data_IF_510351231712
#
_entry.id   IF_510351231712
#
_cell.length_a   1.000
_cell.length_b   1.000
_cell.length_c   1.000
_cell.angle_alpha   90.00
_cell.angle_beta   90.00
_cell.angle_gamma   90.00
#
_symmetry.space_group_name_H-M   'P 1'
#
loop_
_entity.id
_entity.type
_entity.pdbx_description
1 polymer ?
#
# COMPACT_ATOMS: atom_id res chain seq x y z
N UNK A 1 61.64 9.10 41.25
CA UNK A 1 60.18 10.09 41.51
C UNK A 1 59.81 11.22 40.49
N UNK A 2 58.97 11.07 39.80
CA UNK A 2 57.88 11.82 39.86
C UNK A 2 57.81 12.80 40.50
N UNK A 3 56.63 13.84 39.67
CA UNK A 3 56.02 14.21 37.98
C UNK A 3 56.02 15.30 38.24
N UNK A 4 56.57 16.26 36.98
CA UNK A 4 55.54 16.81 35.79
C UNK A 4 54.18 17.02 36.27
N UNK A 5 54.10 18.36 36.08
CA UNK A 5 52.43 19.24 36.22
C UNK A 5 52.52 19.79 34.31
N UNK A 6 50.98 19.35 34.52
CA UNK A 6 49.87 19.70 33.64
C UNK A 6 49.77 20.77 32.74
N UNK A 7 49.74 20.73 31.52
CA UNK A 7 49.38 22.10 30.83
C UNK A 7 47.96 21.84 30.22
N UNK A 8 46.88 22.64 30.89
CA UNK A 8 45.45 22.62 30.78
C UNK A 8 45.23 23.00 28.90
N UNK A 9 44.76 21.47 28.54
CA UNK A 9 44.50 21.79 27.40
C UNK A 9 42.98 22.37 26.88
N UNK A 10 42.55 23.19 26.56
CA UNK A 10 40.92 22.93 26.10
C UNK A 10 40.38 22.36 25.10
N UNK A 11 39.87 21.35 25.02
CA UNK A 11 39.35 20.41 24.27
C UNK A 11 38.04 20.98 23.67
N UNK A 12 38.53 21.95 22.51
CA UNK A 12 36.83 22.05 21.75
C UNK A 12 36.29 20.83 21.69
N UNK A 13 35.13 20.93 21.72
CA UNK A 13 34.15 18.89 21.24
C UNK A 13 33.42 19.91 20.01
N UNK A 14 33.72 19.42 18.70
CA UNK A 14 33.48 19.75 17.48
C UNK A 14 32.38 18.81 17.66
N UNK A 15 30.89 18.91 17.78
CA UNK A 15 29.88 18.47 17.82
C UNK A 15 29.43 17.98 16.41
N UNK A 16 29.76 16.80 15.89
CA UNK A 16 29.33 16.54 14.32
C UNK A 16 28.06 17.08 14.52
N UNK A 17 27.65 17.85 14.23
CA UNK A 17 26.39 17.82 13.08
C UNK A 17 25.68 17.30 12.05
N UNK A 18 25.40 15.99 13.17
CA UNK A 18 24.87 15.03 11.49
C UNK A 18 24.02 15.55 10.51
N UNK A 19 24.13 15.38 9.60
CA UNK A 19 23.72 15.41 8.04
C UNK A 19 22.92 13.79 8.44
N UNK A 20 22.02 14.13 9.23
CA UNK A 20 20.77 12.95 8.71
C UNK A 20 19.86 13.59 7.65
N UNK A 21 20.63 12.12 7.08
CA UNK A 21 20.16 12.15 5.64
C UNK A 21 18.41 11.78 5.82
N UNK A 22 17.52 12.57 5.11
CA UNK A 22 16.35 12.26 5.42
C UNK A 22 16.13 10.83 5.18
N UNK A 23 15.87 10.12 5.66
CA UNK A 23 15.51 8.98 4.93
C UNK A 23 14.01 8.92 4.73
N UNK A 24 13.86 9.14 3.19
CA UNK A 24 12.30 8.48 2.97
C UNK A 24 12.65 7.07 3.40
N UNK A 25 11.81 7.01 4.31
CA UNK A 25 11.20 5.42 4.90
C UNK A 25 10.23 5.84 3.79
N UNK A 26 10.70 4.02 3.72
CA UNK A 26 9.64 3.99 2.51
C UNK A 26 8.05 3.38 2.98
N UNK A 27 7.28 4.24 3.28
CA UNK A 27 6.39 4.69 4.37
C UNK A 27 5.42 3.51 3.73
N UNK A 28 5.27 2.11 4.14
CA UNK A 28 3.95 1.58 3.98
C UNK A 28 3.30 1.67 4.90
N UNK A 29 2.08 1.63 4.73
CA UNK A 29 0.98 1.49 5.76
C UNK A 29 -0.04 0.71 5.71
N UNK A 30 -0.40 0.27 6.78
CA UNK A 30 -1.49 -1.07 6.93
C UNK A 30 -2.62 -0.51 6.33
N UNK A 31 -3.68 -0.86 5.54
CA UNK A 31 -4.90 -0.72 5.25
C UNK A 31 -5.54 -1.77 5.47
N UNK A 32 -6.86 -2.25 6.41
CA UNK A 32 -7.09 -2.87 6.71
C UNK A 32 -8.64 -3.15 5.54
N UNK A 33 -9.16 -4.01 4.99
CA UNK A 33 -10.92 -3.95 4.02
C UNK A 33 -11.60 -5.14 4.41
N UNK A 34 -12.60 -5.09 4.56
CA UNK A 34 -13.94 -5.93 4.46
C UNK A 34 -13.88 -6.02 2.70
N UNK A 35 -14.03 -6.91 2.51
CA UNK A 35 -14.79 -7.42 0.85
C UNK A 35 -16.82 -7.18 0.79
N UNK A 36 -17.27 -7.11 -0.10
CA UNK A 36 -18.62 -6.92 -0.77
C UNK A 36 -18.90 -5.43 -0.76
N UNK A 37 -20.62 -5.75 -0.93
CA UNK A 37 -20.97 -4.33 -0.44
C UNK A 37 -20.43 -3.38 -1.56
N UNK A 38 -20.04 -2.28 -1.44
CA UNK A 38 -20.01 -1.20 -2.96
C UNK A 38 -18.38 -1.51 -3.41
N UNK A 39 -17.44 -2.28 -2.68
CA UNK A 39 -15.74 -3.28 -3.37
C UNK A 39 -16.09 -3.36 -5.07
N UNK A 40 -15.48 -2.26 -5.78
CA UNK A 40 -15.41 -3.16 -7.52
C UNK A 40 -14.06 -2.59 -6.97
N UNK A 41 -13.14 -3.97 -8.38
CA UNK A 41 -11.96 -3.76 -8.75
C UNK A 41 -12.32 -3.79 -10.49
N UNK A 42 -11.29 -3.04 -10.60
CA UNK A 42 -11.31 -2.49 -12.32
C UNK A 42 -9.83 -3.09 -12.73
N UNK A 43 -9.42 -3.45 -13.64
CA UNK A 43 -8.73 -3.87 -14.53
C UNK A 43 -8.51 -2.91 -15.50
N UNK A 44 -7.26 -1.86 -15.60
CA UNK A 44 -7.06 -1.66 -16.83
C UNK A 44 -5.58 -2.12 -17.52
N UNK A 45 -5.28 -2.32 -18.42
CA UNK A 45 -4.35 -2.71 -19.66
C UNK A 45 -3.75 -1.59 -20.00
N UNK A 46 -2.22 -0.99 -19.59
CA UNK A 46 -1.43 -0.32 -19.50
C UNK A 46 -0.32 -0.48 -20.45
N UNK A 47 -0.75 -0.01 -21.91
CA UNK A 47 -0.25 -0.68 -22.78
C UNK A 47 1.49 0.01 -23.17
N UNK A 48 1.34 1.26 -22.68
CA UNK A 48 2.76 1.99 -23.07
C UNK A 48 3.94 1.51 -21.79
N UNK A 49 3.35 1.03 -20.77
CA UNK A 49 4.67 -0.09 -19.78
C UNK A 49 4.57 -1.15 -19.82
N UNK A 50 3.36 -2.17 -20.41
CA UNK A 50 3.53 -3.55 -20.71
C UNK A 50 3.21 -4.19 -18.94
N UNK A 51 2.14 -2.97 -18.40
CA UNK A 51 2.20 -3.75 -16.68
C UNK A 51 0.27 -3.43 -16.81
N UNK A 52 -0.20 -4.21 -16.30
CA UNK A 52 -1.86 -4.68 -15.83
C UNK A 52 -1.67 -3.27 -14.44
N UNK A 53 -2.62 -2.93 -14.55
CA UNK A 53 -3.15 -2.46 -13.20
C UNK A 53 -4.29 -2.68 -12.86
N UNK A 54 -4.60 -3.02 -11.74
CA UNK A 54 -5.65 -3.45 -11.08
C UNK A 54 -6.14 -1.93 -9.72
N UNK A 55 -7.42 -1.25 -10.22
CA UNK A 55 -7.92 -0.21 -8.89
C UNK A 55 -8.94 -0.87 -8.55
N UNK A 56 -8.45 -1.10 -7.05
CA UNK A 56 -9.55 -1.20 -6.21
C UNK A 56 -10.31 -0.34 -5.40
N UNK A 57 -11.68 0.49 -5.95
CA UNK A 57 -12.58 0.99 -5.41
C UNK A 57 -13.15 0.69 -4.10
N UNK A 58 -13.29 1.35 -2.91
CA UNK A 58 -14.11 1.24 -1.75
C UNK A 58 -14.49 2.60 -0.79
N UNK A 59 -15.47 2.29 -0.04
CA UNK A 59 -15.98 3.05 1.03
C UNK A 59 -15.02 3.14 2.26
N UNK A 60 -14.94 4.89 2.97
CA UNK A 60 -14.30 4.74 4.19
C UNK A 60 -15.04 4.26 5.30
N UNK A 61 -14.29 3.47 6.42
CA UNK A 61 -15.10 3.01 7.21
C UNK A 61 -15.31 4.58 8.37
N UNK A 62 -16.51 4.17 8.97
CA UNK A 62 -16.59 4.98 9.80
C UNK A 62 -15.33 5.23 11.07
N UNK A 63 -15.00 4.29 11.41
CA UNK A 63 -13.67 3.99 12.54
C UNK A 63 -11.88 3.00 12.05
N UNK A 64 -11.21 3.06 12.99
CA UNK A 64 -10.12 2.28 12.27
C UNK A 64 -10.84 1.33 12.48
N UNK A 65 -9.96 -0.02 11.97
CA UNK A 65 -9.53 -1.45 11.83
C UNK A 65 -9.60 -2.19 12.87
N UNK A 66 -9.25 -1.32 14.39
CA UNK A 66 -9.12 -2.09 15.30
C UNK A 66 -9.93 -1.67 16.56
N UNK A 67 -10.71 -0.49 16.05
CA UNK A 67 -11.32 0.10 17.20
C UNK A 67 -12.93 -0.69 16.96
N UNK A 68 -13.33 -0.80 16.00
CA UNK A 68 -14.71 -1.72 15.58
C UNK A 68 -14.69 -2.96 14.30
N UNK A 69 -15.48 -4.36 14.42
CA UNK A 69 -15.81 -4.76 13.08
C UNK A 69 -16.26 -3.73 11.45
N UNK A 70 -15.28 -3.87 10.74
CA UNK A 70 -14.88 -3.17 9.46
C UNK A 70 -16.93 -3.53 9.07
N UNK A 71 -17.09 -3.17 7.92
CA UNK A 71 -18.65 -2.80 7.11
C UNK A 71 -18.30 -3.29 6.00
N UNK A 72 -18.83 -4.38 5.09
CA UNK A 72 -18.90 -4.59 3.66
C UNK A 72 -18.49 -3.47 3.01
N UNK A 73 -17.58 -3.60 2.33
CA UNK A 73 -17.46 -2.83 0.94
C UNK A 73 -16.32 -1.73 1.74
N UNK A 74 -16.14 -1.89 2.68
CA UNK A 74 -14.96 -0.38 3.51
C UNK A 74 -13.44 -1.00 3.65
N UNK A 75 -13.16 0.19 3.70
CA UNK A 75 -10.92 0.32 4.11
C UNK A 75 -11.21 0.98 4.95
N UNK A 76 -10.34 1.05 6.41
CA UNK A 76 -9.80 1.73 7.35
C UNK A 76 -8.22 1.60 7.23
N UNK A 77 -7.74 2.58 8.19
CA UNK A 77 -6.70 2.21 8.90
C UNK A 77 -6.51 1.76 9.65
N UNK A 78 -5.65 1.09 10.78
CA UNK A 78 -5.68 0.18 11.88
C UNK A 78 -5.92 0.69 12.80
N UNK A 79 -5.59 2.26 13.21
CA UNK A 79 -5.77 3.26 14.17
C UNK A 79 -6.93 4.20 14.12
N UNK A 80 -7.51 4.33 12.83
CA UNK A 80 -8.28 5.31 12.48
C UNK A 80 -9.30 5.02 11.29
N UNK A 81 -10.04 5.52 11.36
CA UNK A 81 -10.42 6.12 9.83
C UNK A 81 -9.73 7.09 8.51
N UNK A 82 -10.13 6.63 7.76
CA UNK A 82 -9.54 7.60 6.54
C UNK A 82 -10.04 9.26 6.30
N UNK A 83 -9.53 9.89 6.30
CA UNK A 83 -9.55 11.34 6.72
C UNK A 83 -10.30 11.98 5.00
N UNK A 84 -10.93 12.94 5.26
CA UNK A 84 -11.35 13.39 3.75
C UNK A 84 -9.85 13.51 2.56
N UNK A 85 -9.75 13.97 1.82
CA UNK A 85 -8.80 13.85 0.74
C UNK A 85 -7.66 12.54 0.72
N UNK A 86 -8.28 11.86 1.72
CA UNK A 86 -7.16 9.84 1.78
C UNK A 86 -7.50 9.49 0.66
N UNK A 87 -7.32 9.00 -0.57
CA UNK A 87 -7.54 8.12 -1.58
C UNK A 87 -8.66 6.76 -1.44
N UNK A 88 -9.49 6.75 -2.15
CA UNK A 88 -10.26 6.13 -2.22
C UNK A 88 -10.46 4.80 -3.31
N UNK A 89 -9.05 5.17 -4.03
CA UNK A 89 -8.92 4.23 -5.17
C UNK A 89 -7.14 3.77 -4.74
N UNK A 90 -7.18 2.61 -4.91
CA UNK A 90 -5.44 2.12 -4.82
C UNK A 90 -5.01 1.28 -5.88
N UNK A 91 -4.40 1.68 -6.06
CA UNK A 91 -3.51 0.95 -7.79
C UNK A 91 -2.59 -0.31 -7.07
N UNK A 92 -2.77 -1.43 -7.75
CA UNK A 92 -2.29 -2.22 -7.78
C UNK A 92 -1.88 -2.69 -9.03
N UNK A 93 -0.05 -2.34 -9.11
CA UNK A 93 0.45 -2.66 -10.74
C UNK A 93 0.90 -4.20 -10.79
N UNK A 94 0.83 -4.90 -11.73
CA UNK A 94 1.76 -6.55 -11.82
C UNK A 94 2.56 -6.10 -12.82
N UNK A 95 3.92 -6.13 -12.42
CA UNK A 95 4.64 -5.95 -13.98
C UNK A 95 5.29 -7.02 -14.11
N UNK A 96 5.40 -7.00 -15.87
CA UNK A 96 5.76 -8.24 -17.04
C UNK A 96 4.42 -9.11 -16.90
N UNK A 97 3.05 -8.44 -17.63
CA UNK A 97 1.67 -8.41 -17.99
C UNK A 97 2.02 -9.60 -18.85
N UNK A 98 2.79 -10.12 -18.91
CA UNK A 98 2.54 -11.59 -20.03
C UNK A 98 2.07 -12.65 -19.01
N UNK A 99 1.90 -12.45 -17.51
CA UNK A 99 1.58 -13.13 -16.54
C UNK A 99 -0.32 -12.91 -16.72
N UNK A 100 -0.93 -12.24 -17.25
CA UNK A 100 -2.10 -11.73 -17.65
C UNK A 100 -2.92 -12.06 -18.49
N UNK A 101 -3.39 -12.90 -19.25
CA UNK A 101 -3.73 -13.62 -20.74
C UNK A 101 -5.23 -13.37 -20.42
N UNK A 102 -5.95 -11.95 -21.30
CA UNK A 102 -7.05 -11.60 -21.54
C UNK A 102 -7.82 -12.11 -22.69
N UNK A 103 -9.01 -12.68 -22.66
CA UNK A 103 -9.91 -13.18 -24.01
C UNK A 103 -10.77 -12.23 -24.20
N UNK A 104 -11.13 -11.21 -24.94
CA UNK A 104 -11.95 -10.61 -25.03
C UNK A 104 -13.03 -10.95 -26.03
N UNK A 105 -14.31 -11.43 -26.33
CA UNK A 105 -14.84 -11.58 -26.95
C UNK A 105 -16.01 -11.13 -27.00
N UNK A 106 -16.20 -10.19 -28.31
CA UNK A 106 -17.25 -8.99 -28.03
C UNK A 106 -17.43 -7.49 -27.41
N UNK A 107 -18.33 -8.04 -25.99
CA UNK A 107 -18.01 -7.09 -24.78
C UNK A 107 -18.05 -7.86 -24.01
N UNK A 108 -17.48 -9.11 -23.67
CA UNK A 108 -16.99 -9.58 -22.47
C UNK A 108 -15.56 -9.95 -22.49
N UNK A 109 -14.36 -9.34 -21.25
CA UNK A 109 -12.86 -10.05 -21.55
C UNK A 109 -13.13 -10.81 -20.09
N UNK A 110 -12.53 -12.20 -20.65
CA UNK A 110 -12.21 -13.51 -19.76
C UNK A 110 -10.47 -13.44 -19.26
N UNK A 111 -10.31 -13.19 -18.15
CA UNK A 111 -8.94 -13.77 -18.07
C UNK A 111 -8.95 -15.19 -18.34
N UNK A 112 -8.04 -15.97 -19.56
CA UNK A 112 -7.50 -17.19 -19.59
C UNK A 112 -6.34 -17.29 -18.69
N UNK A 113 -5.73 -16.45 -18.56
CA UNK A 113 -4.63 -16.55 -17.25
C UNK A 113 -4.32 -15.09 -16.07
N UNK A 114 -4.53 -15.70 -15.10
CA UNK A 114 -4.49 -14.00 -14.14
C UNK A 114 -3.43 -14.80 -13.73
N UNK A 115 -2.72 -13.88 -12.88
CA UNK A 115 -1.58 -13.53 -11.73
C UNK A 115 -2.66 -14.35 -10.35
N UNK A 116 -2.25 -15.56 -9.69
CA UNK A 116 -2.87 -15.94 -8.75
C UNK A 116 -2.88 -14.96 -7.59
N UNK A 117 -2.21 -13.77 -7.77
CA UNK A 117 -2.44 -12.61 -6.45
C UNK A 117 -3.63 -12.06 -6.95
N UNK A 118 -3.93 -11.63 -8.49
CA UNK A 118 -5.49 -11.09 -8.72
C UNK A 118 -6.50 -11.93 -8.53
N UNK A 119 -6.29 -13.47 -8.97
CA UNK A 119 -7.60 -14.01 -8.33
C UNK A 119 -7.84 -13.76 -7.14
N UNK A 120 -6.75 -14.27 -5.96
CA UNK A 120 -7.05 -14.01 -4.88
C UNK A 120 -7.56 -12.70 -4.44
N UNK A 121 -7.09 -11.63 -5.15
CA UNK A 121 -7.65 -10.34 -4.58
C UNK A 121 -9.17 -10.04 -5.13
N UNK A 122 -9.36 -10.35 -6.37
CA UNK A 122 -10.39 -10.66 -6.54
C UNK A 122 -12.01 -11.65 -5.71
N UNK A 123 -10.65 -12.69 -5.32
CA UNK A 123 -11.91 -13.29 -4.60
C UNK A 123 -12.23 -12.51 -3.04
N UNK A 124 -10.92 -11.87 -2.45
CA UNK A 124 -11.12 -11.15 -0.71
C UNK A 124 -12.59 -10.08 -0.62
N UNK A 125 -12.28 -8.86 -2.50
CA UNK A 125 -13.20 -8.37 -2.41
C UNK A 125 -14.42 -8.48 -2.98
N UNK A 126 -14.27 -9.84 -3.54
CA UNK A 126 -15.96 -10.10 -3.61
C UNK A 126 -16.12 -10.93 -2.26
N UNK A 127 -15.40 -11.39 -0.92
CA UNK A 127 -15.82 -12.08 -0.58
C UNK A 127 -16.58 -11.16 0.92
N UNK A 128 -17.30 -11.64 1.89
CA UNK A 128 -17.14 -11.39 3.00
C UNK A 128 -16.22 -11.22 4.24
N UNK A 129 -15.15 -11.29 3.84
CA UNK A 129 -13.64 -11.49 4.65
C UNK A 129 -13.32 -10.51 4.86
N UNK A 130 -12.45 -10.15 6.34
CA UNK A 130 -11.30 -8.93 6.13
C UNK A 130 -10.38 -9.48 6.17
N UNK A 131 -9.21 -8.48 5.19
CA UNK A 131 -8.16 -8.85 5.15
C UNK A 131 -7.14 -7.40 4.80
N UNK A 132 -6.27 -7.26 4.71
CA UNK A 132 -4.96 -6.22 5.03
C UNK A 132 -4.08 -5.91 3.25
N UNK A 133 -3.81 -4.80 3.53
CA UNK A 133 -3.00 -4.50 2.82
C UNK A 133 -1.54 -3.58 2.96
N UNK A 134 -0.92 -3.46 2.59
CA UNK A 134 0.45 -2.57 2.71
C UNK A 134 0.40 -1.72 1.47
N UNK A 135 0.36 -0.41 1.90
CA UNK A 135 0.03 0.78 0.80
C UNK A 135 0.89 1.65 0.91
N UNK A 136 1.61 2.43 0.17
CA UNK A 136 2.30 3.16 -0.30
C UNK A 136 2.10 4.52 -1.30
N UNK A 137 2.09 5.66 -0.26
CA UNK A 137 1.92 6.86 -1.29
C UNK A 137 2.93 7.65 -2.56
N UNK A 138 2.47 6.93 -3.54
CA UNK A 138 3.84 7.23 -4.60
C UNK A 138 3.23 8.60 -5.22
N UNK A 139 3.35 9.44 -5.29
CA UNK A 139 3.49 10.73 -6.45
C UNK A 139 1.99 10.92 -5.84
N UNK A 140 1.33 10.76 -5.04
CA UNK A 140 -0.70 11.03 -4.92
C UNK A 140 -0.97 9.87 -5.18
N UNK A 141 -0.75 8.70 -5.92
CA UNK A 141 -1.48 7.62 -6.19
C UNK A 141 -1.13 6.44 -4.43
N UNK A 142 -1.82 5.88 -4.05
CA UNK A 142 -1.95 5.46 -2.86
C UNK A 142 -1.79 3.38 -3.75
N UNK A 143 -0.66 3.19 -3.75
CA UNK A 143 0.12 1.47 -4.22
C UNK A 143 0.09 0.79 -3.43
N UNK A 144 -0.49 -0.27 -3.71
CA UNK A 144 -0.51 -1.78 -2.86
C UNK A 144 0.70 -2.39 -3.05
N UNK A 145 1.74 -2.42 -2.65
CA UNK A 145 2.79 -3.20 -2.20
C UNK A 145 2.40 -4.76 -1.84
N UNK A 146 1.89 -5.11 -1.17
CA UNK A 146 1.43 -6.81 -0.34
C UNK A 146 0.00 -6.45 -0.39
N UNK A 147 -0.76 -8.05 -0.57
CA UNK A 147 -2.09 -7.82 -0.23
C UNK A 147 -1.47 -9.44 1.13
N UNK A 148 -2.36 -8.92 2.52
CA UNK A 148 -2.34 -10.24 3.49
C UNK A 148 -3.47 -10.47 3.69
N UNK A 149 -3.95 -11.89 4.13
CA UNK A 149 -5.08 -12.54 4.27
C UNK A 149 -4.75 -13.81 5.34
#
# INVERSE_FOLDING_TARGET
MKSFNWTRICAAIIVASGLGTPSLADDAYRLDCKGGGNMVLGAEWVAAIGDLKIEIRYDRAARGSSQAPLTPGTCAWVDRALREGEPLALSLVIEDAHKVNLACSQMLCEFRYADPKVVKLMSLAQSNATWGMLVRNREGTMQVIEVMY
#
